data_IF_524119833675
#
_entry.id   IF_524119833675
#
_cell.length_a   1.000
_cell.length_b   1.000
_cell.length_c   1.000
_cell.angle_alpha   90.00
_cell.angle_beta   90.00
_cell.angle_gamma   90.00
#
_symmetry.space_group_name_H-M   'P 1'
#
loop_
_entity.id
_entity.type
_entity.pdbx_description
1 polymer ?
#
# COMPACT_ATOMS: atom_id res chain seq x y z
N UNK A 1 -7.64 -14.86 13.87
CA UNK A 1 -7.80 -15.21 12.80
C UNK A 1 -8.42 -14.03 12.11
N UNK A 2 -6.62 -13.78 10.96
CA UNK A 2 -7.10 -12.68 10.40
C UNK A 2 -7.72 -13.16 8.68
N UNK A 3 -9.53 -12.36 8.96
CA UNK A 3 -9.94 -12.74 8.24
C UNK A 3 -10.06 -11.58 6.92
N UNK A 4 -9.53 -10.41 6.55
CA UNK A 4 -8.97 -9.34 6.33
C UNK A 4 -8.50 -10.27 4.60
N UNK A 5 -8.69 -10.77 3.88
CA UNK A 5 -8.37 -11.03 1.99
C UNK A 5 -7.98 -10.03 1.71
N UNK A 6 -6.83 -9.49 2.01
CA UNK A 6 -6.28 -7.76 1.03
C UNK A 6 -6.39 -7.85 -0.11
N UNK A 7 -7.54 -6.51 -0.42
CA UNK A 7 -7.62 -6.02 -2.17
C UNK A 7 -5.87 -6.14 -2.97
N UNK A 8 -6.23 -6.20 -4.15
CA UNK A 8 -5.40 -6.48 -4.79
C UNK A 8 -4.90 -4.31 -5.35
N UNK A 9 -3.82 -4.07 -5.08
CA UNK A 9 -3.26 -2.94 -5.17
C UNK A 9 -2.73 -2.75 -6.88
N UNK A 10 -3.14 -3.88 -7.50
CA UNK A 10 -2.35 -3.90 -9.02
C UNK A 10 -3.02 -4.65 -10.24
N UNK A 11 -2.80 -4.31 -11.23
CA UNK A 11 -3.57 -5.32 -12.11
C UNK A 11 -2.46 -6.44 -12.57
N UNK A 12 -2.59 -7.22 -13.05
CA UNK A 12 -1.96 -8.21 -13.20
C UNK A 12 -1.72 -8.75 -15.37
N UNK A 13 -0.99 -8.72 -15.90
CA UNK A 13 -1.04 -9.10 -17.52
C UNK A 13 -0.31 -10.08 -17.88
N UNK A 14 -0.70 -10.97 -18.60
CA UNK A 14 0.44 -11.88 -19.16
C UNK A 14 0.85 -11.00 -20.27
N UNK A 15 2.21 -10.64 -20.83
CA UNK A 15 2.64 -10.49 -21.91
C UNK A 15 2.41 -11.14 -23.51
N UNK A 16 2.62 -12.14 -23.07
CA UNK A 16 2.97 -13.71 -24.09
C UNK A 16 1.80 -14.64 -23.58
N UNK A 17 1.53 -16.04 -24.39
CA UNK A 17 1.24 -17.17 -23.31
C UNK A 17 1.82 -17.54 -22.34
N UNK A 18 1.17 -17.91 -21.31
CA UNK A 18 1.73 -18.61 -20.01
C UNK A 18 0.99 -19.41 -19.40
N UNK A 19 1.45 -20.59 -18.66
CA UNK A 19 0.72 -21.33 -17.88
C UNK A 19 1.13 -20.79 -16.37
N UNK A 20 0.55 -21.38 -15.77
CA UNK A 20 0.02 -20.43 -14.01
C UNK A 20 -0.33 -21.81 -12.90
N UNK A 21 0.19 -22.40 -11.93
CA UNK A 21 0.27 -23.27 -11.26
C UNK A 21 -0.56 -22.14 -10.10
N UNK A 22 -2.05 -22.59 -9.51
CA UNK A 22 -2.32 -21.69 -8.65
C UNK A 22 -2.38 -22.38 -7.49
N UNK A 23 -2.54 -22.05 -6.25
CA UNK A 23 -3.65 -22.39 -5.25
C UNK A 23 -4.33 -21.09 -4.07
N UNK A 24 -5.42 -22.07 -3.87
CA UNK A 24 -6.28 -21.06 -3.10
C UNK A 24 -6.17 -20.82 -1.43
N UNK A 25 -6.23 -19.84 -0.95
CA UNK A 25 -5.20 -19.70 0.38
C UNK A 25 -5.84 -20.41 1.02
N UNK A 26 -7.28 -21.11 1.62
CA UNK A 26 -7.78 -21.91 2.49
C UNK A 26 -7.40 -23.16 2.15
N UNK A 27 -7.10 -23.53 1.01
CA UNK A 27 -6.50 -25.01 1.01
C UNK A 27 -4.71 -25.18 1.15
N UNK A 28 -4.25 -23.93 0.94
CA UNK A 28 -3.11 -23.89 0.99
C UNK A 28 -2.92 -23.81 2.83
N UNK A 29 -3.83 -23.28 3.30
CA UNK A 29 -3.54 -22.74 4.96
C UNK A 29 -4.30 -24.58 5.54
N UNK A 30 -5.48 -25.49 4.93
CA UNK A 30 -5.11 -26.55 5.32
C UNK A 30 -4.54 -27.59 5.29
N UNK A 31 -3.55 -27.09 4.39
CA UNK A 31 -2.60 -28.32 3.91
C UNK A 31 -1.29 -28.05 4.63
N UNK A 32 -1.19 -26.73 5.45
CA UNK A 32 0.19 -25.70 6.48
C UNK A 32 -0.40 -26.59 7.98
N UNK A 33 -1.46 -26.79 7.92
CA UNK A 33 -2.38 -26.52 9.41
C UNK A 33 -1.78 -28.41 9.73
N UNK A 34 -2.32 -29.19 8.40
CA UNK A 34 -1.99 -30.32 8.63
C UNK A 34 -0.67 -30.78 9.02
N UNK A 35 0.61 -30.18 8.29
CA UNK A 35 1.58 -30.48 7.97
C UNK A 35 2.49 -29.87 8.46
N UNK A 36 2.74 -29.13 9.50
CA UNK A 36 3.16 -28.41 10.89
C UNK A 36 4.62 -28.15 10.90
N UNK A 37 5.34 -29.18 11.16
CA UNK A 37 7.11 -29.00 10.75
C UNK A 37 7.28 -28.65 9.01
N UNK A 38 6.49 -28.84 8.01
CA UNK A 38 6.62 -28.09 7.01
C UNK A 38 6.43 -26.70 7.04
N UNK A 39 5.34 -26.24 7.37
CA UNK A 39 4.83 -24.89 7.40
C UNK A 39 5.74 -23.77 8.14
N UNK A 40 6.64 -24.10 8.98
CA UNK A 40 8.01 -23.30 8.84
C UNK A 40 9.12 -23.12 7.85
N UNK A 41 9.45 -24.23 7.50
CA UNK A 41 10.03 -24.33 6.19
C UNK A 41 9.39 -24.00 5.22
N UNK A 42 8.23 -24.08 4.85
CA UNK A 42 7.55 -23.16 3.85
C UNK A 42 7.53 -21.71 3.89
N UNK A 43 7.36 -21.21 4.93
CA UNK A 43 6.84 -19.56 5.68
C UNK A 43 8.95 -18.78 5.56
N UNK A 44 9.91 -20.01 5.48
CA UNK A 44 11.08 -19.22 5.50
C UNK A 44 11.65 -19.21 3.82
N UNK A 45 11.13 -20.26 2.96
CA UNK A 45 11.64 -20.61 1.68
C UNK A 45 10.90 -19.79 0.76
N UNK A 46 9.31 -19.58 1.00
CA UNK A 46 8.36 -19.01 0.15
C UNK A 46 9.37 -17.38 -0.10
N UNK A 47 9.57 -17.13 -1.21
CA UNK A 47 9.72 -15.48 -0.99
C UNK A 47 9.03 -15.17 -2.07
N UNK A 48 8.10 -14.30 -2.24
CA UNK A 48 6.89 -13.81 -3.18
C UNK A 48 7.71 -12.72 -4.23
N UNK A 49 7.86 -13.02 -5.43
CA UNK A 49 8.22 -12.15 -6.09
C UNK A 49 7.76 -10.63 -6.63
N UNK A 50 6.66 -10.71 -5.93
CA UNK A 50 5.57 -9.70 -6.21
C UNK A 50 4.39 -9.63 -5.03
N UNK A 51 4.70 -9.01 -3.99
CA UNK A 51 3.03 -8.79 -2.98
C UNK A 51 2.15 -8.25 -3.69
N UNK A 52 0.97 -8.80 -4.16
CA UNK A 52 0.02 -7.74 -4.48
C UNK A 52 -0.67 -7.03 -3.48
N UNK A 53 -0.97 -7.14 -2.22
CA UNK A 53 -1.25 -6.76 -1.41
C UNK A 53 -0.48 -5.33 -0.73
N UNK A 54 0.33 -5.00 -1.16
CA UNK A 54 1.57 -4.09 -1.13
C UNK A 54 1.19 -2.94 -2.09
N UNK A 55 0.78 -1.71 -1.54
CA UNK A 55 0.60 -0.27 -2.47
C UNK A 55 1.67 0.15 -2.32
N UNK A 56 2.56 0.07 -4.21
CA UNK A 56 3.95 1.17 -4.51
C UNK A 56 3.37 2.47 -4.32
N UNK A 57 4.27 3.43 -3.42
CA UNK A 57 4.00 4.73 -3.46
C UNK A 57 4.91 5.54 -4.66
N UNK A 58 4.30 5.96 -6.04
CA UNK A 58 5.54 6.57 -6.48
C UNK A 58 4.66 7.60 -7.44
N UNK A 59 5.71 8.98 -7.75
CA UNK A 59 4.90 9.47 -8.92
C UNK A 59 5.58 9.41 -10.45
N UNK A 60 4.88 9.99 -11.49
CA UNK A 60 5.02 9.36 -12.61
C UNK A 60 6.30 10.65 -12.78
N UNK A 61 7.07 10.77 -13.93
CA UNK A 61 8.32 11.74 -13.95
C UNK A 61 7.84 12.82 -14.68
N UNK A 62 7.12 12.49 -15.35
CA UNK A 62 5.94 13.60 -16.35
C UNK A 62 5.08 14.20 -15.69
N UNK A 63 4.85 14.01 -14.60
CA UNK A 63 3.90 15.05 -13.44
C UNK A 63 5.03 15.88 -12.92
N UNK A 64 6.17 15.40 -12.40
CA UNK A 64 6.99 15.91 -11.63
C UNK A 64 7.35 17.44 -12.46
N UNK A 65 7.27 17.19 -13.82
CA UNK A 65 8.48 18.05 -14.73
C UNK A 65 7.26 19.07 -15.21
N UNK A 66 6.13 18.86 -14.97
CA UNK A 66 4.54 19.65 -15.43
C UNK A 66 4.65 20.41 -14.10
N UNK A 67 4.66 19.89 -12.76
CA UNK A 67 4.62 20.43 -11.50
C UNK A 67 5.88 21.60 -10.86
N UNK A 68 6.64 21.18 -11.84
CA UNK A 68 8.15 21.90 -12.22
C UNK A 68 7.71 23.75 -12.31
N UNK A 69 7.26 22.84 -13.78
CA UNK A 69 7.27 24.22 -15.21
C UNK A 69 6.43 25.13 -14.08
N UNK A 70 5.09 24.52 -13.68
CA UNK A 70 3.84 25.02 -13.29
C UNK A 70 4.76 26.07 -11.75
N UNK A 71 5.38 25.55 -11.18
CA UNK A 71 6.32 26.19 -10.01
C UNK A 71 6.79 27.73 -10.60
N UNK A 72 7.60 26.92 -11.51
CA UNK A 72 8.50 28.32 -11.81
C UNK A 72 7.40 29.30 -12.33
N UNK A 73 6.34 29.14 -12.90
CA UNK A 73 5.19 29.86 -13.66
C UNK A 73 4.89 31.10 -12.92
N UNK A 74 4.53 30.23 -11.69
CA UNK A 74 3.75 30.56 -10.55
C UNK A 74 4.99 31.80 -9.78
N UNK A 75 5.90 31.72 -9.86
CA UNK A 75 6.82 32.76 -9.72
C UNK A 75 6.83 34.14 -10.02
N UNK A 76 5.94 33.78 -11.20
CA UNK A 76 5.97 35.31 -12.12
C UNK A 76 4.39 36.12 -11.67
N UNK A 77 3.52 35.38 -11.30
CA UNK A 77 2.32 35.73 -10.83
C UNK A 77 2.31 36.48 -9.91
N UNK A 78 1.06 37.44 -9.63
CA UNK A 78 0.85 38.40 -8.65
C UNK A 78 0.65 37.10 -7.56
N UNK A 79 0.94 37.10 -6.14
CA UNK A 79 0.00 36.90 -5.16
C UNK A 79 -1.27 36.57 -4.64
N UNK A 80 -1.94 35.47 -5.20
CA UNK A 80 -3.15 35.79 -4.41
C UNK A 80 -3.58 35.87 -3.39
N UNK A 81 -4.86 36.72 -2.76
CA UNK A 81 -4.99 37.08 -1.66
C UNK A 81 -5.54 35.67 -0.19
N UNK A 82 -4.89 35.84 1.27
CA UNK A 82 -4.63 34.77 1.57
C UNK A 82 -5.78 33.99 2.34
N UNK A 83 -7.15 35.07 2.10
CA UNK A 83 -8.02 34.88 3.28
C UNK A 83 -9.17 33.72 2.78
N UNK A 84 -8.99 32.25 2.01
CA UNK A 84 -10.20 31.48 1.42
C UNK A 84 -9.57 29.96 2.48
N UNK A 85 -8.69 29.96 3.01
CA UNK A 85 -7.84 28.69 3.53
C UNK A 85 -8.24 28.21 4.35
N UNK A 86 -9.46 28.26 5.46
CA UNK A 86 -9.98 27.85 6.47
C UNK A 86 -10.66 26.55 6.25
N UNK A 87 -10.98 26.36 5.40
CA UNK A 87 -11.87 25.09 5.27
C UNK A 87 -10.61 24.15 4.45
N UNK A 88 -9.86 24.12 3.85
CA UNK A 88 -8.50 23.69 3.84
C UNK A 88 -7.57 23.00 4.90
N UNK A 89 -7.51 24.18 5.50
CA UNK A 89 -6.38 23.60 6.87
C UNK A 89 -7.61 22.79 7.73
N UNK A 90 -8.69 22.66 7.71
CA UNK A 90 -9.40 21.55 8.27
C UNK A 90 -9.70 20.62 7.70
N UNK A 91 -9.49 20.38 6.56
CA UNK A 91 -9.51 18.74 5.78
C UNK A 91 -7.79 18.59 5.73
N UNK A 92 -7.23 19.22 6.22
CA UNK A 92 -5.30 19.01 6.37
C UNK A 92 -5.38 18.47 7.66
N UNK A 93 -5.90 19.33 8.46
CA UNK A 93 -6.33 18.87 10.03
C UNK A 93 -6.73 17.57 10.48
N UNK A 94 -7.94 17.49 9.38
CA UNK A 94 -8.67 15.88 9.69
C UNK A 94 -7.61 14.65 9.20
N UNK A 95 -7.32 15.29 8.05
CA UNK A 95 -5.95 13.99 7.52
C UNK A 95 -4.94 13.58 8.01
N UNK A 96 -4.53 14.54 8.69
CA UNK A 96 -2.85 14.47 9.86
C UNK A 96 -3.70 13.89 11.14
N UNK A 97 -4.99 13.94 11.49
CA UNK A 97 -5.42 13.22 12.35
C UNK A 97 -5.67 11.63 12.28
N UNK A 98 -6.10 11.60 11.52
CA UNK A 98 -6.66 10.25 10.63
C UNK A 98 -5.70 9.60 10.24
N UNK A 99 -4.17 10.16 10.28
CA UNK A 99 -3.14 9.30 9.38
C UNK A 99 -2.23 8.58 11.43
N UNK A 100 -2.56 10.04 12.10
CA UNK A 100 -2.23 9.14 13.13
C UNK A 100 -2.75 8.14 13.97
N UNK A 101 -4.37 8.12 13.88
CA UNK A 101 -4.78 6.79 14.37
C UNK A 101 -4.68 6.01 13.67
N UNK A 102 -4.18 5.83 12.17
CA UNK A 102 -4.15 4.68 11.69
C UNK A 102 -2.75 4.65 11.75
N UNK A 103 -1.45 4.86 12.46
CA UNK A 103 0.23 4.12 12.84
C UNK A 103 -0.13 4.24 14.43
N UNK A 104 -1.28 4.73 15.28
CA UNK A 104 -1.60 3.65 16.33
C UNK A 104 -2.29 2.71 15.64
N UNK A 105 -2.81 2.62 15.45
CA UNK A 105 -3.62 1.09 15.12
C UNK A 105 -3.26 -0.42 14.56
N UNK A 106 -1.26 0.14 13.38
CA UNK A 106 -0.62 -1.14 13.13
C UNK A 106 0.48 -0.75 14.31
N UNK A 107 0.65 -0.17 15.23
CA UNK A 107 1.84 -0.79 16.53
C UNK A 107 1.32 -1.76 17.35
N UNK A 108 -0.39 -1.65 17.27
CA UNK A 108 -0.90 -2.69 18.30
C UNK A 108 -0.92 -3.87 17.64
N UNK A 109 -0.64 -4.44 16.64
CA UNK A 109 -0.62 -5.64 16.28
C UNK A 109 0.54 -6.40 16.10
N UNK A 110 1.91 -5.95 17.35
CA UNK A 110 2.94 -6.94 16.94
C UNK A 110 2.64 -8.07 18.06
N UNK A 111 2.58 -9.18 17.52
CA UNK A 111 2.67 -10.13 19.00
C UNK A 111 3.80 -9.70 19.92
N UNK A 112 3.69 -9.84 21.37
CA UNK A 112 4.35 -9.93 22.09
C UNK A 112 4.98 -11.67 21.99
N UNK A 113 6.17 -12.17 21.15
CA UNK A 113 6.68 -13.41 21.44
C UNK A 113 6.49 -14.14 23.39
N UNK A 114 6.31 -14.88 23.52
CA UNK A 114 6.57 -15.68 24.71
C UNK A 114 7.68 -16.27 24.12
#
# INVERSE_FOLDING_TARGET
KDSAVGQSAANVRALTYCDLHTIKRDKLLEVLDFYQAFANSFARNLILTYNLRHRLIFRKVADVRREKELAERRKNEPQLDQNQDHLVRKIFSKFRRDRALQAQASQSQSPVGQ
#
